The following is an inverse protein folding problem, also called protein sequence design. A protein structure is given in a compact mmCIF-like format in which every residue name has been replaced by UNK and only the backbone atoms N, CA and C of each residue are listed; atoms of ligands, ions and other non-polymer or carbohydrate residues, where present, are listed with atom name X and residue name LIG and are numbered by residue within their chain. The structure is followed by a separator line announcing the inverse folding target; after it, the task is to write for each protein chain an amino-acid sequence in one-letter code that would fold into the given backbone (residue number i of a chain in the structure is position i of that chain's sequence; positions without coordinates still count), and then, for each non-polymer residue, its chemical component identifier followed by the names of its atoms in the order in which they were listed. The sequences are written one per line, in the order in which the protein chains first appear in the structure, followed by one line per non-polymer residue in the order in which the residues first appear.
data_IF_196894327001
#
_entry.id   IF_196894327001
#
_cell.length_a   1.000
_cell.length_b   1.000
_cell.length_c   1.000
_cell.angle_alpha   90.00
_cell.angle_beta   90.00
_cell.angle_gamma   90.00
#
_symmetry.space_group_name_H-M   'P 1'
#
loop_
_entity.id
_entity.type
_entity.pdbx_description
1 polymer ?
#
# COMPACT_ATOMS: atom_id res chain seq x y z
N UNK A 1 4.95 -1.14 19.00
CA UNK A 1 4.77 -2.24 17.77
C UNK A 1 5.64 -2.88 16.63
N UNK A 2 6.32 -3.37 16.13
CA UNK A 2 7.98 -3.49 15.16
C UNK A 2 7.48 -4.20 14.25
N UNK A 3 8.00 -3.87 12.82
CA UNK A 3 8.18 -4.15 11.43
C UNK A 3 8.05 -6.12 11.24
N UNK A 4 9.26 -6.21 12.26
CA UNK A 4 9.64 -7.49 12.13
C UNK A 4 8.26 -8.50 12.36
N UNK A 5 7.46 -8.51 13.22
CA UNK A 5 6.10 -8.93 13.55
C UNK A 5 5.59 -9.98 12.35
N UNK A 6 5.98 -8.93 11.53
CA UNK A 6 4.43 -8.99 10.02
C UNK A 6 5.81 -9.50 9.14
N UNK A 7 7.11 -9.82 9.18
CA UNK A 7 8.32 -10.29 8.42
C UNK A 7 8.64 -9.17 7.35
N UNK A 8 8.48 -7.39 7.80
CA UNK A 8 8.91 -6.80 7.39
C UNK A 8 10.01 -6.01 7.65
N UNK A 9 11.24 -5.62 7.50
CA UNK A 9 11.98 -4.91 7.86
C UNK A 9 12.19 -3.32 8.07
N UNK A 10 13.22 -2.95 9.61
CA UNK A 10 12.52 -2.00 9.91
C UNK A 10 13.77 -0.73 9.13
N UNK A 11 13.40 0.80 8.79
CA UNK A 11 13.86 1.31 7.77
C UNK A 11 13.92 2.71 8.26
N UNK A 12 15.03 3.42 7.96
CA UNK A 12 15.25 5.12 8.37
C UNK A 12 14.56 5.54 7.68
N UNK A 13 13.98 6.64 8.31
CA UNK A 13 12.85 7.22 7.73
C UNK A 13 13.13 8.01 6.08
N UNK A 14 14.67 8.38 5.97
CA UNK A 14 14.80 9.03 5.17
C UNK A 14 14.89 8.40 3.72
N UNK A 15 14.05 7.09 3.59
CA UNK A 15 14.14 5.99 2.42
C UNK A 15 12.46 6.31 1.70
N UNK A 16 11.72 7.40 2.56
CA UNK A 16 10.61 7.30 2.28
C UNK A 16 10.39 8.52 2.07
N UNK A 17 11.25 9.87 2.24
CA UNK A 17 11.34 11.48 1.30
C UNK A 17 11.17 11.14 -0.05
N UNK A 18 10.58 11.99 -0.39
CA UNK A 18 10.34 12.43 -1.59
C UNK A 18 10.90 14.21 -2.44
N UNK A 19 11.32 14.25 -3.29
CA UNK A 19 11.68 15.70 -3.24
C UNK A 19 10.88 16.29 -3.90
N UNK A 20 9.80 16.34 -4.54
CA UNK A 20 8.68 16.16 -5.57
C UNK A 20 7.11 15.39 -5.69
N UNK A 21 6.15 16.19 -6.13
CA UNK A 21 5.25 15.79 -6.23
C UNK A 21 5.40 13.98 -7.64
N UNK A 22 5.87 14.51 -8.34
CA UNK A 22 6.63 13.40 -9.88
C UNK A 22 7.28 12.07 -8.68
N UNK A 23 8.39 12.61 -7.79
CA UNK A 23 8.46 11.28 -7.35
C UNK A 23 7.58 10.78 -6.33
N UNK A 24 7.07 11.23 -5.64
CA UNK A 24 5.64 10.63 -5.14
C UNK A 24 5.01 10.12 -5.95
N UNK A 25 4.32 10.31 -7.06
CA UNK A 25 3.89 10.13 -7.75
C UNK A 25 4.49 8.30 -8.43
N UNK A 26 5.65 8.33 -8.70
CA UNK A 26 6.47 6.94 -9.15
C UNK A 26 6.24 6.30 -8.06
N UNK A 27 6.61 6.40 -6.76
CA UNK A 27 6.91 5.63 -5.39
C UNK A 27 5.40 4.80 -5.22
N UNK A 28 4.19 5.91 -5.27
CA UNK A 28 3.44 5.28 -5.31
C UNK A 28 2.49 4.26 -6.38
N UNK A 29 2.77 4.51 -7.42
CA UNK A 29 2.87 3.33 -8.74
C UNK A 29 3.84 2.37 -8.31
N UNK A 30 5.07 2.25 -8.01
CA UNK A 30 6.10 1.11 -7.46
C UNK A 30 5.26 0.74 -6.74
N UNK A 31 4.50 0.86 -6.13
CA UNK A 31 4.07 0.44 -4.46
C UNK A 31 2.70 -0.51 -5.08
N UNK A 32 1.86 -0.03 -5.84
CA UNK A 32 0.56 -1.11 -6.90
C UNK A 32 1.30 -1.60 -7.67
N UNK A 33 2.28 -1.50 -8.07
CA UNK A 33 3.12 -2.41 -9.13
C UNK A 33 3.79 -4.02 -8.26
N UNK A 34 3.34 -3.49 -6.85
CA UNK A 34 4.38 -4.88 -6.08
C UNK A 34 6.11 -4.67 -6.29
N UNK A 35 6.62 -3.62 -6.65
CA UNK A 35 7.55 -3.23 -6.05
C UNK A 35 8.09 -3.59 -4.95
N UNK A 36 8.81 -4.56 -4.54
CA UNK A 36 9.49 -4.65 -3.66
C UNK A 36 10.65 -3.40 -2.82
N UNK A 37 10.12 -2.83 -1.62
CA UNK A 37 11.04 -1.56 -0.78
C UNK A 37 10.17 -1.04 0.14
N UNK A 38 10.83 -0.26 0.71
CA UNK A 38 10.20 -0.12 2.05
C UNK A 38 8.86 0.98 1.78
N UNK A 39 8.37 1.94 0.87
CA UNK A 39 7.39 2.37 0.42
C UNK A 39 6.35 1.41 0.29
N UNK A 40 6.72 0.06 -0.33
CA UNK A 40 5.59 -1.19 -0.23
C UNK A 40 5.40 -1.46 0.94
N UNK A 41 6.45 -1.68 1.87
CA UNK A 41 6.70 -2.23 3.46
C UNK A 41 5.44 -1.32 4.10
N UNK A 42 5.72 -0.13 4.47
CA UNK A 42 4.71 1.01 5.30
C UNK A 42 3.63 0.89 4.75
N UNK A 43 2.99 0.69 3.43
CA UNK A 43 1.71 0.99 2.97
C UNK A 43 1.34 -0.70 3.22
N UNK A 44 1.77 -1.47 2.97
CA UNK A 44 1.09 -3.16 3.60
C UNK A 44 0.89 -2.63 5.03
N UNK A 45 1.63 -2.33 6.19
CA UNK A 45 1.41 -2.83 7.33
C UNK A 45 0.06 -1.59 7.64
N UNK A 46 0.63 -0.20 7.16
CA UNK A 46 -1.10 0.82 6.61
C UNK A 46 -2.41 0.52 6.67
N UNK A 47 -2.22 -0.29 5.74
CA UNK A 47 -3.36 -0.93 4.84
C UNK A 47 -3.95 -2.56 5.35
N UNK A 48 -2.94 -2.79 6.06
CA UNK A 48 -3.12 -3.51 6.69
C UNK A 48 -4.43 -3.62 8.16
N UNK A 49 -3.64 -2.58 8.80
CA UNK A 49 -4.12 -2.48 10.10
C UNK A 49 -5.66 -1.57 9.66
N UNK A 50 -5.83 -1.01 8.78
CA UNK A 50 -7.34 -0.56 7.94
C UNK A 50 -8.37 -1.71 7.76
N UNK A 51 -7.88 -2.85 7.02
CA UNK A 51 -8.35 -3.97 7.00
C UNK A 51 -8.35 -4.47 8.35
N UNK A 52 -7.82 -4.80 9.17
CA UNK A 52 -8.48 -5.46 10.52
C UNK A 52 -9.35 -4.55 10.75
N UNK A 53 -9.10 -3.31 11.20
CA UNK A 53 -10.08 -2.06 12.22
C UNK A 53 -11.58 -2.19 11.10
N UNK A 54 -11.54 -2.32 9.83
CA UNK A 54 -12.87 -2.55 9.09
C UNK A 54 -13.24 -4.12 9.79
N UNK A 55 -12.67 -5.24 10.69
CA UNK A 55 -13.33 -6.50 10.54
C UNK A 55 -13.30 -7.64 9.23
N UNK A 56 -12.37 -7.20 8.35
CA UNK A 56 -12.11 -7.69 7.56
C UNK A 56 -10.74 -8.88 7.64
N UNK A 57 -10.24 -8.98 8.62
CA UNK A 57 -9.54 -10.04 9.33
C UNK A 57 -9.44 -9.80 10.77
N UNK A 58 -9.11 -11.50 10.79
CA UNK A 58 -9.37 -12.16 12.72
C UNK A 58 -8.08 -10.49 13.13
N UNK A 59 -6.97 -10.83 12.79
CA UNK A 59 -5.86 -10.16 13.51
C UNK A 59 -5.26 -9.33 12.48
N UNK A 60 -4.70 -8.36 13.72
CA UNK A 60 -3.78 -7.49 12.40
C UNK A 60 -2.79 -8.21 11.77
N UNK A 61 -2.04 -9.09 11.99
CA UNK A 61 -0.77 -10.17 11.11
C UNK A 61 -1.32 -10.48 9.86
N UNK A 62 -2.95 -10.70 9.89
CA UNK A 62 -3.91 -11.14 8.79
C UNK A 62 -4.10 -10.00 7.91
N UNK A 63 -4.65 -8.98 8.82
CA UNK A 63 -4.59 -7.83 8.05
C UNK A 63 -3.42 -7.37 6.85
N UNK A 64 -2.18 -7.29 7.45
CA UNK A 64 -0.93 -7.15 6.95
C UNK A 64 -0.93 -7.94 6.31
N UNK A 65 -1.02 -9.69 5.93
CA UNK A 65 -0.63 -10.16 4.86
C UNK A 65 -1.80 -10.22 3.65
N UNK A 66 -3.06 -9.93 4.11
CA UNK A 66 -3.90 -9.37 3.37
C UNK A 66 -3.59 -8.18 2.36
N UNK A 67 -3.51 -7.13 2.67
CA UNK A 67 -2.98 -5.92 2.57
C UNK A 67 -1.75 -6.63 1.32
N UNK A 68 -0.77 -7.23 2.00
CA UNK A 68 0.58 -7.60 0.61
C UNK A 68 -0.34 -8.51 -0.73
N UNK A 69 -1.14 -9.74 -0.13
CA UNK A 69 -1.85 -10.03 -1.25
C UNK A 69 -2.06 -9.24 -1.96
N UNK A 70 -3.04 -8.57 -1.72
CA UNK A 70 -3.92 -7.46 -2.47
C UNK A 70 -2.92 -6.46 -3.85
N UNK A 71 -2.11 -6.19 -3.51
CA UNK A 71 -0.40 -5.70 -3.76
C UNK A 71 0.12 -6.32 -4.69
N UNK A 72 0.18 -7.33 -4.37
CA UNK A 72 0.58 -8.63 -5.20
C UNK A 72 0.09 -9.08 -6.32
N UNK A 73 -1.35 -8.99 -5.84
CA UNK A 73 -1.98 -9.71 -6.85
C UNK A 73 -2.52 -8.50 -8.18
N UNK A 74 -2.20 -7.20 -8.00
CA UNK A 74 -2.69 -6.15 -8.83
C UNK A 74 -3.53 -5.49 -8.57
N UNK A 75 -4.95 -6.27 -8.06
CA UNK A 75 -5.68 -5.87 -7.24
C UNK A 75 -5.89 -4.33 -6.78
N UNK A 76 -4.89 -4.03 -5.91
CA UNK A 76 -4.89 -2.73 -5.53
C UNK A 76 -4.94 -1.46 -6.75
N UNK A 77 -3.86 -2.04 -8.16
CA UNK A 77 -3.50 -1.03 -8.82
C UNK A 77 -4.99 -1.00 -9.92
N UNK A 78 -5.22 -2.21 -10.23
CA UNK A 78 -6.64 -2.42 -10.73
C UNK A 78 -7.77 -1.10 -9.91
N UNK A 79 -8.00 -1.57 -8.80
CA UNK A 79 -9.05 -1.02 -8.02
C UNK A 79 -8.68 0.87 -8.29
N UNK A 80 -7.54 1.39 -8.45
CA UNK A 80 -6.93 2.84 -8.95
C UNK A 80 -7.17 3.20 -10.03
N UNK A 81 -7.54 2.54 -11.04
CA UNK A 81 -7.40 2.74 -12.64
C UNK A 81 -9.32 2.91 -12.85
N UNK A 82 -9.80 1.70 -11.93
CA UNK A 82 -11.70 2.02 -11.85
C UNK A 82 -11.74 3.21 -11.21
N UNK A 83 -11.24 3.44 -10.25
CA UNK A 83 -11.40 4.70 -9.34
C UNK A 83 -10.93 6.57 -10.63
N UNK A 84 -9.81 6.18 -11.17
CA UNK A 84 -9.79 6.93 -12.26
C UNK A 84 -10.99 7.43 -13.45
N UNK A 85 -11.02 6.04 -13.97
CA UNK A 85 -12.28 5.61 -15.18
C UNK A 85 -13.56 6.47 -14.43
N UNK A 86 -13.87 6.35 -13.33
CA UNK A 86 -14.87 6.92 -12.55
C UNK A 86 -14.96 8.37 -12.66
N UNK A 87 -13.79 8.50 -11.93
CA UNK A 87 -14.10 9.92 -11.89
C UNK A 87 -14.14 10.87 -12.91
N UNK A 88 -13.19 10.41 -13.32
CA UNK A 88 -13.55 11.22 -14.92
C UNK A 88 -14.99 11.22 -15.48
N UNK A 89 -15.94 10.49 -15.04
CA UNK A 89 -17.16 10.24 -15.90
C UNK A 89 -17.84 11.30 -15.08
N UNK A 90 -17.52 11.93 -14.55
CA UNK A 90 -18.22 13.61 -13.66
C UNK A 90 -17.67 14.63 -13.87
N UNK A 91 -16.50 14.33 -14.95
CA UNK A 91 -15.91 15.90 -15.01
C UNK A 91 -17.07 16.59 -16.39
N UNK A 92 -17.60 17.72 -16.00
CA UNK A 92 -18.21 18.24 -17.12
C UNK A 92 -17.59 18.70 -17.91
#
# INVERSE_FOLDING_TARGET
MHPDLFGLASAPIGMLRVANVDEACEKLLGVLNNEVGVPRDIVQMNAGAAIYVAGLAGTLKEGVKKAGQVIASGAAKTKLDHFIALSNRFKA
#
